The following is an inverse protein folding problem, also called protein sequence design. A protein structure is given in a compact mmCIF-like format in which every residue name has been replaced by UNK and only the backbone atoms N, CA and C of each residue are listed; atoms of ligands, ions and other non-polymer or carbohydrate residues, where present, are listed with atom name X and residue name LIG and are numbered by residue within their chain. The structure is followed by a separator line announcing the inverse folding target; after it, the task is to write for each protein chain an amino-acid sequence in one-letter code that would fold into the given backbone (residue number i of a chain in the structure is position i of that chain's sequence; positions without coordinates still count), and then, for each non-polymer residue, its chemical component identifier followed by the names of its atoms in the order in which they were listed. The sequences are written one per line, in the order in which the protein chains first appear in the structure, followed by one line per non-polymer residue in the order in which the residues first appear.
data_IF_860640853618
#
_entry.id   IF_860640853618
#
_cell.length_a   1.000
_cell.length_b   1.000
_cell.length_c   1.000
_cell.angle_alpha   90.00
_cell.angle_beta   90.00
_cell.angle_gamma   90.00
#
_symmetry.space_group_name_H-M   'P 1'
#
loop_
_entity.id
_entity.type
_entity.pdbx_description
1 polymer ?
#
# COMPACT_ATOMS: atom_id res chain seq x y z
N UNK A 1 -3.46 -0.29 15.11
CA UNK A 1 -2.60 -0.45 14.30
C UNK A 1 -2.52 0.98 13.71
N UNK A 2 -0.90 1.29 13.44
CA UNK A 2 -0.38 2.42 12.91
C UNK A 2 -0.01 2.42 11.38
N UNK A 3 0.20 3.52 10.80
CA UNK A 3 -0.18 3.49 9.09
C UNK A 3 1.16 3.14 8.78
N UNK A 4 2.28 3.30 9.55
CA UNK A 4 3.77 2.47 9.04
C UNK A 4 3.54 1.00 8.91
N UNK A 5 3.04 0.22 10.30
CA UNK A 5 2.45 -1.52 10.11
C UNK A 5 1.68 -1.64 8.90
N UNK A 6 0.96 -0.67 8.81
CA UNK A 6 -0.23 -1.07 7.55
C UNK A 6 0.65 -0.95 6.08
N UNK A 7 1.38 -0.18 5.99
CA UNK A 7 2.02 0.21 4.78
C UNK A 7 3.07 -0.83 4.55
N UNK A 8 3.86 -1.65 5.77
CA UNK A 8 4.70 -2.56 5.89
C UNK A 8 3.88 -3.93 5.59
N UNK A 9 2.64 -3.70 5.57
CA UNK A 9 1.83 -5.36 5.26
C UNK A 9 1.56 -5.55 4.20
N UNK A 10 0.97 -3.88 3.49
CA UNK A 10 0.49 -4.04 2.15
C UNK A 10 1.74 -4.08 1.15
N UNK A 11 3.13 -3.77 1.54
CA UNK A 11 3.94 -4.05 0.35
C UNK A 11 4.22 -5.27 0.69
N UNK A 12 4.44 -5.92 2.11
CA UNK A 12 4.77 -7.24 1.51
C UNK A 12 3.74 -8.27 1.13
N UNK A 13 2.32 -7.75 1.29
CA UNK A 13 1.62 -8.69 0.48
C UNK A 13 1.78 -8.83 -0.89
N UNK A 14 1.71 -7.54 -1.53
CA UNK A 14 2.13 -7.16 -2.34
C UNK A 14 3.31 -7.66 -3.23
N UNK A 15 4.33 -7.71 -2.88
CA UNK A 15 5.98 -8.41 -3.17
C UNK A 15 5.20 -9.96 -3.18
N UNK A 16 4.51 -10.47 -2.15
CA UNK A 16 4.67 -12.02 -2.20
C UNK A 16 3.08 -12.44 -3.28
N UNK A 17 1.99 -11.55 -3.83
CA UNK A 17 1.53 -11.97 -5.21
C UNK A 17 1.95 -11.54 -6.25
N UNK A 18 3.46 -10.17 -6.65
CA UNK A 18 4.27 -10.29 -7.46
C UNK A 18 3.09 -9.01 -8.22
N UNK A 19 2.14 -8.38 -7.72
CA UNK A 19 1.84 -7.12 -8.71
C UNK A 19 1.94 -5.85 -7.84
N UNK A 20 1.70 -4.94 -8.63
CA UNK A 20 2.17 -3.67 -8.87
C UNK A 20 1.61 -3.26 -7.97
N UNK A 21 1.97 -1.80 -7.53
CA UNK A 21 0.79 -0.79 -6.67
C UNK A 21 -0.43 -0.81 -7.25
N UNK A 22 -0.28 -0.37 -8.42
CA UNK A 22 -1.59 0.14 -9.09
C UNK A 22 -2.81 -0.88 -9.48
N UNK A 23 -2.44 -2.18 -9.34
CA UNK A 23 -2.81 -3.84 -9.17
C UNK A 23 -3.73 -3.58 -7.90
N UNK A 24 -2.67 -3.25 -7.03
CA UNK A 24 -3.16 -3.62 -5.60
C UNK A 24 -4.38 -2.44 -5.41
N UNK A 25 -4.17 -1.70 -5.77
CA UNK A 25 -4.94 -0.36 -5.28
C UNK A 25 -6.21 -0.59 -6.01
N UNK A 26 -6.47 -0.94 -6.88
CA UNK A 26 -7.28 -1.45 -7.67
C UNK A 26 -8.44 -2.09 -7.07
N UNK A 27 -7.43 -3.49 -6.30
CA UNK A 27 -8.33 -4.33 -5.04
C UNK A 27 -8.90 -3.67 -4.50
N UNK A 28 -7.78 -2.90 -3.64
CA UNK A 28 -8.56 -2.25 -2.73
C UNK A 28 -9.56 -1.28 -2.77
N UNK A 29 -9.87 -0.82 -4.23
CA UNK A 29 -10.50 0.07 -4.57
C UNK A 29 -10.71 1.84 -4.13
N UNK A 30 -8.83 1.95 -4.46
CA UNK A 30 -8.37 3.61 -3.87
C UNK A 30 -7.39 3.39 -4.97
N UNK A 31 -7.15 4.86 -4.85
CA UNK A 31 -5.82 4.93 -6.28
C UNK A 31 -4.31 4.86 -5.67
N UNK A 32 -3.34 4.50 -6.98
CA UNK A 32 -2.50 3.97 -6.60
C UNK A 32 -1.43 4.77 -6.22
N UNK A 33 -1.88 6.21 -5.84
CA UNK A 33 -0.87 7.04 -5.20
C UNK A 33 -1.77 6.86 -3.23
N UNK A 34 -2.31 6.53 -3.35
CA UNK A 34 -2.99 6.64 -1.83
C UNK A 34 -2.27 5.03 -1.41
N UNK A 35 -2.08 4.12 -2.00
CA UNK A 35 -1.11 2.56 -1.82
C UNK A 35 0.14 3.17 -1.45
N UNK A 36 0.45 3.85 -2.40
CA UNK A 36 1.91 4.22 -2.22
C UNK A 36 2.49 5.57 -0.90
N UNK A 37 1.80 6.06 -0.64
CA UNK A 37 1.74 6.84 0.25
C UNK A 37 1.56 5.85 1.67
N UNK A 38 0.65 4.58 1.92
CA UNK A 38 0.65 3.75 2.96
C UNK A 38 1.98 3.25 2.83
N UNK A 39 2.45 2.68 1.77
CA UNK A 39 3.94 1.79 1.75
C UNK A 39 5.18 2.69 1.94
N UNK A 40 4.91 4.09 1.70
CA UNK A 40 6.45 4.97 2.43
C UNK A 40 6.11 5.13 3.67
N UNK A 41 4.77 5.10 4.65
CA UNK A 41 4.54 5.80 5.80
C UNK A 41 4.21 7.25 5.70
N UNK A 42 3.92 8.12 4.60
CA UNK A 42 4.07 9.39 4.48
C UNK A 42 2.65 9.79 4.86
N UNK A 43 2.02 8.93 6.03
CA UNK A 43 0.36 9.00 5.64
C UNK A 43 0.10 10.26 6.22
N UNK A 44 0.89 11.07 7.02
CA UNK A 44 0.59 12.72 7.18
C UNK A 44 1.63 13.55 7.18
N UNK A 45 1.09 14.43 6.93
CA UNK A 45 1.79 15.61 6.66
C UNK A 45 3.13 15.75 7.51
#
# INVERSE_FOLDING_TARGET
MNPKEIGAFLKQLRNEKGITQERLAEILGVSGRTVSRWETGVSQS
#
